data_IF_855604872259
#
_entry.id   IF_855604872259
#
_cell.length_a   1.000
_cell.length_b   1.000
_cell.length_c   1.000
_cell.angle_alpha   90.00
_cell.angle_beta   90.00
_cell.angle_gamma   90.00
#
_symmetry.space_group_name_H-M   'P 1'
#
loop_
_entity.id
_entity.type
_entity.pdbx_description
1 polymer ?
#
# COMPACT_ATOMS: atom_id res chain seq x y z
N UNK A 1 -10.62 8.40 -1.12
CA UNK A 1 -10.31 7.40 -0.55
C UNK A 1 -11.12 6.82 0.82
N UNK A 2 -11.06 5.89 0.78
CA UNK A 2 -12.23 5.00 2.04
C UNK A 2 -10.98 4.45 3.32
N UNK A 3 -11.03 5.22 4.35
CA UNK A 3 -9.93 4.10 5.04
C UNK A 3 -11.34 3.43 6.11
N UNK A 4 -11.32 1.98 6.09
CA UNK A 4 -11.91 0.48 6.46
C UNK A 4 -10.60 -0.59 6.11
N UNK A 5 -10.49 -1.08 7.56
CA UNK A 5 -9.49 -1.87 7.62
C UNK A 5 -10.52 -3.21 6.69
N UNK A 6 -11.55 -3.29 6.69
CA UNK A 6 -12.53 -4.85 7.03
C UNK A 6 -12.20 -5.04 5.56
N UNK A 7 -12.22 -3.53 4.05
CA UNK A 7 -12.08 -3.67 2.93
C UNK A 7 -10.90 -4.52 2.20
N UNK A 8 -9.91 -4.41 2.66
CA UNK A 8 -8.73 -5.59 2.65
C UNK A 8 -9.02 -7.40 3.29
N UNK A 9 -10.27 -7.64 3.99
CA UNK A 9 -9.93 -9.27 4.32
C UNK A 9 -9.60 -10.08 3.71
N UNK A 10 -10.39 -9.71 2.16
CA UNK A 10 -10.26 -10.74 1.57
C UNK A 10 -8.82 -10.88 0.64
N UNK A 11 -7.62 -10.22 0.56
CA UNK A 11 -6.58 -9.71 0.40
C UNK A 11 -5.61 -10.66 0.92
N UNK A 12 -5.77 -11.05 2.50
CA UNK A 12 -4.74 -11.72 3.03
C UNK A 12 -3.58 -12.40 2.46
N UNK A 13 -3.39 -13.10 1.16
CA UNK A 13 -2.34 -13.27 0.31
C UNK A 13 -1.54 -12.47 0.22
N UNK A 14 -2.40 -11.34 -0.82
CA UNK A 14 -1.68 -10.57 -1.40
C UNK A 14 -1.21 -9.35 -0.31
N UNK A 15 -1.20 -9.20 0.90
CA UNK A 15 -0.68 -8.71 1.70
C UNK A 15 0.56 -9.05 2.23
N UNK A 16 0.01 -10.63 2.43
CA UNK A 16 1.17 -11.69 2.75
C UNK A 16 1.97 -11.76 2.21
N UNK A 17 2.12 -11.32 0.69
CA UNK A 17 3.49 -11.72 -0.47
C UNK A 17 3.81 -10.33 -0.79
N UNK A 18 3.18 -9.14 -0.41
CA UNK A 18 3.50 -7.66 -0.21
C UNK A 18 5.00 -7.72 1.26
N UNK A 19 4.53 -7.91 2.37
CA UNK A 19 5.42 -8.04 3.47
C UNK A 19 6.35 -8.75 3.51
N UNK A 20 6.34 -10.40 2.90
CA UNK A 20 7.71 -10.97 2.43
C UNK A 20 8.49 -9.81 2.07
N UNK A 21 7.89 -9.50 0.34
CA UNK A 21 8.76 -8.90 -0.03
C UNK A 21 9.61 -7.70 0.38
N UNK A 22 8.65 -6.96 1.56
CA UNK A 22 9.01 -5.60 2.15
C UNK A 22 10.08 -6.04 3.27
N UNK A 23 10.15 -7.48 3.73
CA UNK A 23 10.64 -7.80 5.03
C UNK A 23 9.98 -7.34 6.05
N UNK A 24 8.35 -6.76 6.33
CA UNK A 24 7.91 -6.74 7.60
C UNK A 24 6.45 -7.29 7.71
N UNK A 25 5.65 -6.77 8.65
CA UNK A 25 4.62 -7.18 8.51
C UNK A 25 3.42 -5.74 7.84
N UNK A 26 3.02 -6.10 7.17
CA UNK A 26 1.50 -5.04 6.66
C UNK A 26 0.32 -5.57 7.23
N UNK A 27 -0.43 -4.27 7.13
CA UNK A 27 -1.92 -4.36 7.59
C UNK A 27 -2.73 -3.84 6.58
N UNK A 28 -4.15 -3.88 6.33
CA UNK A 28 -4.97 -3.28 5.62
C UNK A 28 -5.19 -1.72 6.28
N UNK A 29 -5.36 -0.47 5.37
CA UNK A 29 -5.94 0.75 6.16
C UNK A 29 -7.11 0.54 5.63
N UNK A 30 -7.33 0.25 4.20
CA UNK A 30 -8.85 0.64 3.38
C UNK A 30 -8.61 0.70 1.59
N UNK A 31 -8.95 1.21 1.05
CA UNK A 31 -9.07 1.54 -0.38
C UNK A 31 -9.15 2.95 -0.96
N UNK A 32 -8.81 3.49 -1.83
CA UNK A 32 -8.56 4.44 -2.90
C UNK A 32 -9.43 4.28 -3.93
N UNK A 33 -9.48 5.38 -5.13
CA UNK A 33 -10.09 4.50 -6.57
C UNK A 33 -11.09 4.27 -6.58
N UNK A 34 -12.20 4.11 -5.98
CA UNK A 34 -13.63 3.41 -6.13
C UNK A 34 -13.33 1.94 -5.83
N UNK A 35 -12.24 1.94 -5.05
CA UNK A 35 -11.55 0.09 -5.07
C UNK A 35 -11.18 -0.65 -5.94
N UNK A 36 -10.47 0.32 -6.54
CA UNK A 36 -9.69 -0.12 -7.78
C UNK A 36 -8.14 -0.33 -6.90
N UNK A 37 -7.36 0.41 -6.11
CA UNK A 37 -6.46 0.14 -5.12
C UNK A 37 -7.01 -0.35 -3.76
N UNK A 38 -5.69 -1.41 -2.99
CA UNK A 38 -5.95 -1.12 -1.37
C UNK A 38 -4.81 -0.26 -1.08
N UNK A 39 -5.16 0.49 0.14
CA UNK A 39 -4.20 0.66 1.00
C UNK A 39 -3.51 -0.42 2.16
N UNK A 40 -2.19 -0.46 2.20
CA UNK A 40 -1.76 -1.15 3.32
C UNK A 40 -0.75 -0.08 4.49
N UNK A 41 -0.40 -0.30 5.17
CA UNK A 41 0.69 0.32 6.13
C UNK A 41 1.68 -0.84 6.89
N UNK A 42 2.02 -0.77 7.20
CA UNK A 42 3.53 -1.27 7.90
C UNK A 42 3.44 -1.12 9.43
N UNK A 43 4.69 -1.60 9.80
CA UNK A 43 4.89 -1.65 11.39
C UNK A 43 5.93 -0.14 11.82
N UNK A 44 6.34 0.22 10.67
CA UNK A 44 7.38 1.61 10.76
C UNK A 44 6.56 2.75 10.53
N UNK A 45 5.04 1.98 9.69
CA UNK A 45 4.19 3.18 9.78
C UNK A 45 4.17 3.77 8.13
N UNK A 46 4.96 2.78 7.24
CA UNK A 46 5.01 3.15 5.68
C UNK A 46 3.61 3.00 5.13
N UNK A 47 3.01 3.68 3.90
CA UNK A 47 1.93 3.49 3.77
C UNK A 47 2.17 2.92 2.19
N UNK A 48 1.69 1.94 1.38
CA UNK A 48 1.18 1.92 0.40
C UNK A 48 0.02 1.49 0.10
N UNK A 49 0.01 1.28 -1.76
CA UNK A 49 -0.91 1.35 -2.75
C UNK A 49 -0.69 0.00 -3.34
N UNK A 50 -1.80 -0.83 -3.57
CA UNK A 50 -1.64 -2.50 -4.13
C UNK A 50 -2.88 -2.33 -5.14
N UNK A 51 -2.62 -2.09 -6.45
CA UNK A 51 -3.83 -2.32 -7.42
C UNK A 51 -3.38 -3.36 -8.40
N UNK A 52 -4.21 -3.62 -9.35
CA UNK A 52 -3.83 -4.45 -10.65
C UNK A 52 -3.04 -4.27 -11.54
N UNK A 53 -2.05 -2.59 -11.61
CA UNK A 53 -0.55 -2.57 -12.50
C UNK A 53 0.44 -2.80 -11.41
N UNK A 54 0.34 -2.80 -9.96
CA UNK A 54 1.37 -3.29 -9.05
C UNK A 54 1.19 -2.77 -7.71
N UNK A 55 2.41 -2.82 -7.12
CA UNK A 55 2.01 -2.41 -5.48
C UNK A 55 3.49 -0.47 -5.44
N UNK A 56 3.12 0.02 -5.12
CA UNK A 56 3.36 1.43 -4.69
C UNK A 56 3.16 1.98 -3.56
N UNK A 57 4.67 3.03 -3.10
CA UNK A 57 5.14 3.53 -1.97
C UNK A 57 4.15 4.96 -1.68
N UNK A 58 3.49 5.06 -0.75
CA UNK A 58 2.61 6.44 -0.77
C UNK A 58 3.62 7.27 -0.10
N UNK A 59 3.99 6.72 0.73
CA UNK A 59 5.02 7.65 1.92
C UNK A 59 5.67 7.01 3.25
N UNK A 60 6.81 7.68 3.81
CA UNK A 60 7.01 7.19 4.86
C UNK A 60 5.96 7.14 6.16
N UNK A 61 5.07 7.82 6.49
CA UNK A 61 4.05 8.16 7.26
C UNK A 61 2.70 8.30 7.05
N UNK A 62 2.11 8.02 7.64
CA UNK A 62 0.37 8.73 7.51
C UNK A 62 0.61 10.06 6.16
N UNK A 63 0.93 11.49 7.28
CA UNK A 63 0.57 12.57 6.57
C UNK A 63 1.36 12.76 5.07
N UNK A 64 3.07 12.22 4.68
CA UNK A 64 3.22 12.01 3.31
C UNK A 64 2.10 11.06 3.10
N UNK A 65 1.64 10.29 2.71
CA UNK A 65 0.46 9.02 2.30
C UNK A 65 -0.27 10.07 1.98
N UNK A 66 -1.21 10.94 2.79
CA UNK A 66 -2.36 11.56 2.61
C UNK A 66 -1.51 12.73 1.48
N UNK A 67 -0.95 13.52 1.57
CA UNK A 67 -0.62 14.33 0.74
C UNK A 67 -0.61 13.59 -0.70
N UNK A 68 0.21 12.84 -0.79
CA UNK A 68 0.41 11.90 -2.44
C UNK A 68 -1.22 11.87 -2.72
N UNK A 69 -1.80 11.11 -2.16
CA UNK A 69 -2.87 11.16 -2.54
C UNK A 69 -4.31 12.15 -2.77
N UNK A 70 -4.13 13.02 -1.60
CA UNK A 70 -4.82 14.52 -1.81
C UNK A 70 -4.44 15.02 -2.99
N UNK A 71 -2.61 15.28 -3.21
CA UNK A 71 -2.58 16.08 -4.28
C UNK A 71 -2.65 15.29 -5.91
N UNK A 72 -2.55 13.90 -5.74
CA UNK A 72 -2.86 13.57 -6.73
C UNK A 72 -1.17 13.24 -7.71
N UNK A 73 0.18 13.06 -6.41
CA UNK A 73 1.49 13.12 -7.17
C UNK A 73 1.45 11.49 -7.33
N UNK A 74 2.64 11.42 -8.30
CA UNK A 74 2.32 9.95 -8.81
C UNK A 74 3.95 9.30 -7.91
N UNK A 75 3.58 8.48 -7.39
CA UNK A 75 4.19 7.55 -6.15
C UNK A 75 5.23 6.46 -7.06
N UNK A 76 6.56 6.52 -6.17
CA UNK A 76 7.44 5.82 -6.98
C UNK A 76 6.61 4.25 -6.71
N UNK A 77 6.94 3.45 -7.82
CA UNK A 77 7.02 1.70 -8.23
C UNK A 77 7.24 0.89 -7.09
N UNK A 78 7.13 0.43 -6.21
CA UNK A 78 7.95 -0.96 -5.99
C UNK A 78 8.05 -1.66 -6.92
N UNK A 79 10.00 -1.46 -7.15
CA UNK A 79 10.20 -3.23 -7.68
C UNK A 79 10.77 -3.71 -6.86
N UNK A 80 10.67 -5.82 -7.30
CA UNK A 80 11.58 -6.39 -6.59
C UNK A 80 12.83 -6.11 -6.58
N UNK A 81 13.45 -6.42 -5.47
CA UNK A 81 15.20 -6.15 -5.67
C UNK A 81 15.31 -7.26 -6.80
N UNK A 82 16.35 -7.14 -7.92
CA UNK A 82 16.98 -7.23 -8.61
C UNK A 82 17.70 -8.73 -7.91
N UNK A 83 17.18 -10.14 -7.84
CA UNK A 83 17.91 -11.26 -7.82
C UNK A 83 19.21 -10.43 -8.50
N UNK A 84 20.24 -11.03 -7.42
CA UNK A 84 21.41 -11.54 -8.36
C UNK A 84 22.42 -12.84 -7.90
#
# INVERSE_FOLDING_TARGET
VRIDPLSGLHLARTLGDLGRALETEVSPLGAEGEEQAVLAIDTEGRVYSIDHTGDWFLGRDIDEALSTLVTGSQPPRLSSPSGV
#
